data_IF_575500778162
#
_entry.id   IF_575500778162
#
_cell.length_a   1.000
_cell.length_b   1.000
_cell.length_c   1.000
_cell.angle_alpha   90.00
_cell.angle_beta   90.00
_cell.angle_gamma   90.00
#
_symmetry.space_group_name_H-M   'P 1'
#
loop_
_entity.id
_entity.type
_entity.pdbx_description
1 polymer ?
#
# COMPACT_ATOMS: atom_id res chain seq x y z
N UNK A 1 -49.28 6.65 26.51
CA UNK A 1 -48.88 6.48 24.78
C UNK A 1 -47.46 5.69 24.97
N UNK A 2 -46.50 6.10 26.11
CA UNK A 2 -45.36 5.61 26.46
C UNK A 2 -46.05 3.93 25.92
N UNK A 3 -46.37 3.43 27.05
CA UNK A 3 -46.51 1.58 26.72
C UNK A 3 -46.41 1.03 25.36
N UNK A 4 -47.17 1.62 24.94
CA UNK A 4 -48.07 1.36 22.89
C UNK A 4 -46.38 1.97 22.51
N UNK A 5 -45.53 2.88 22.69
CA UNK A 5 -44.61 3.06 21.65
C UNK A 5 -43.37 2.14 22.20
N UNK A 6 -43.19 2.31 23.74
CA UNK A 6 -41.95 0.82 24.22
C UNK A 6 -42.46 -0.70 23.65
N UNK A 7 -44.01 -0.84 23.23
CA UNK A 7 -44.12 -2.34 22.57
C UNK A 7 -43.69 -2.44 21.06
N UNK A 8 -43.53 -0.86 20.88
CA UNK A 8 -42.84 -0.82 19.33
C UNK A 8 -41.72 -0.77 19.01
N UNK A 9 -41.13 -0.17 19.69
CA UNK A 9 -39.56 0.34 19.80
C UNK A 9 -38.73 -0.57 21.07
N UNK A 10 -39.41 -0.98 21.91
CA UNK A 10 -38.26 -1.09 22.94
C UNK A 10 -37.82 -2.46 22.29
N UNK A 11 -38.39 -3.32 21.79
CA UNK A 11 -38.10 -4.67 21.12
C UNK A 11 -36.78 -4.49 19.93
N UNK A 12 -36.71 -3.01 19.03
CA UNK A 12 -35.71 -2.89 18.29
C UNK A 12 -34.62 -2.28 19.24
N UNK A 13 -34.71 -1.34 20.08
CA UNK A 13 -34.17 -0.89 21.13
C UNK A 13 -33.19 -1.70 22.01
N UNK A 14 -33.72 -2.55 22.32
CA UNK A 14 -33.13 -3.57 23.13
C UNK A 14 -32.29 -4.72 22.13
N UNK A 15 -32.25 -5.04 21.11
CA UNK A 15 -32.08 -5.76 19.94
C UNK A 15 -30.92 -4.76 19.51
N UNK A 16 -30.83 -3.80 19.49
CA UNK A 16 -29.43 -2.80 19.22
C UNK A 16 -28.30 -2.64 20.33
N UNK A 17 -28.92 -2.93 21.58
CA UNK A 17 -28.34 -2.57 22.70
C UNK A 17 -27.43 -3.89 22.90
N UNK A 18 -28.41 -4.91 22.52
CA UNK A 18 -27.74 -6.56 22.45
C UNK A 18 -26.82 -6.76 21.33
N UNK A 19 -26.97 -5.82 20.57
CA UNK A 19 -25.67 -5.57 19.30
C UNK A 19 -24.87 -5.31 19.56
N UNK A 20 -24.73 -4.19 20.03
CA UNK A 20 -23.55 -3.33 20.60
C UNK A 20 -22.85 -4.04 21.52
N UNK A 21 -23.50 -4.68 22.91
CA UNK A 21 -22.84 -5.40 24.05
C UNK A 21 -21.92 -6.67 23.30
N UNK A 22 -22.58 -7.31 22.23
CA UNK A 22 -22.24 -8.20 21.99
C UNK A 22 -20.82 -7.96 20.94
N UNK A 23 -20.74 -6.84 20.04
CA UNK A 23 -19.26 -6.29 20.12
C UNK A 23 -18.39 -5.45 20.98
N UNK A 24 -18.90 -5.06 21.87
CA UNK A 24 -18.42 -4.00 22.64
C UNK A 24 -17.35 -5.27 23.50
N UNK A 25 -17.98 -6.32 23.97
CA UNK A 25 -17.32 -7.62 24.76
C UNK A 25 -16.88 -8.41 24.06
N UNK A 26 -16.38 -8.33 22.86
CA UNK A 26 -16.64 -9.34 22.05
C UNK A 26 -14.46 -10.08 21.95
N UNK A 27 -13.96 -10.81 22.17
CA UNK A 27 -12.64 -11.28 22.94
C UNK A 27 -12.02 -11.01 21.31
N UNK A 28 -10.69 -10.19 22.01
CA UNK A 28 -9.56 -9.88 20.36
C UNK A 28 -8.16 -10.60 20.47
N UNK A 29 -8.13 -11.75 21.00
CA UNK A 29 -7.47 -12.67 21.22
C UNK A 29 -7.38 -13.48 19.94
N UNK A 30 -6.28 -13.39 19.28
CA UNK A 30 -5.39 -13.86 18.07
C UNK A 30 -5.87 -15.33 18.13
N UNK A 31 -6.35 -16.08 17.31
CA UNK A 31 -6.00 -17.24 16.93
C UNK A 31 -5.41 -17.87 15.82
N UNK A 32 -4.56 -18.26 15.11
CA UNK A 32 -4.04 -18.27 14.47
C UNK A 32 -4.13 -19.49 13.44
N UNK A 33 -4.31 -19.38 11.69
CA UNK A 33 -4.53 -20.55 10.54
C UNK A 33 -3.35 -19.96 9.81
N UNK A 34 -2.33 -20.59 9.58
CA UNK A 34 -1.62 -20.46 8.69
C UNK A 34 -1.93 -20.42 6.90
N UNK A 35 -2.53 -21.58 6.92
CA UNK A 35 -3.45 -21.77 5.55
C UNK A 35 -4.59 -20.15 4.93
N UNK A 36 -5.20 -19.92 6.19
CA UNK A 36 -5.96 -18.81 5.75
C UNK A 36 -5.02 -17.88 5.89
N UNK A 37 -4.19 -17.28 6.67
CA UNK A 37 -3.06 -15.78 6.73
C UNK A 37 -2.01 -15.67 5.03
N UNK A 38 -1.86 -17.39 5.06
CA UNK A 38 -1.22 -16.98 3.38
C UNK A 38 -2.45 -16.53 2.37
N UNK A 39 -3.63 -17.47 2.28
CA UNK A 39 -4.69 -16.44 1.65
C UNK A 39 -5.05 -14.71 1.48
N UNK A 40 -4.67 -14.57 3.35
CA UNK A 40 -5.69 -13.18 2.92
C UNK A 40 -4.21 -12.53 2.26
N UNK A 41 -3.07 -13.04 2.58
CA UNK A 41 -1.88 -11.66 2.19
C UNK A 41 -1.48 -11.86 0.59
N UNK A 42 -2.39 -12.56 0.05
CA UNK A 42 -1.87 -12.95 -1.46
C UNK A 42 -3.53 -12.64 -1.50
N UNK A 43 -4.23 -12.33 -1.18
CA UNK A 43 -5.77 -12.21 -1.75
C UNK A 43 -6.14 -10.30 -2.23
N UNK A 44 -4.88 -9.95 -2.13
CA UNK A 44 -5.05 -8.80 -2.69
C UNK A 44 -6.17 -7.55 -2.99
N UNK A 45 -7.12 -7.79 -2.08
CA UNK A 45 -8.37 -7.61 -1.77
C UNK A 45 -8.70 -6.21 -1.18
N UNK A 46 -9.75 -5.10 -1.59
CA UNK A 46 -10.27 -4.18 -0.58
C UNK A 46 -10.16 -4.57 0.81
N UNK A 47 -10.51 -5.41 1.29
CA UNK A 47 -10.85 -6.16 1.91
C UNK A 47 -9.69 -6.37 3.37
N UNK A 48 -8.45 -7.40 2.38
CA UNK A 48 -7.45 -8.02 2.87
C UNK A 48 -6.45 -6.36 2.92
N UNK A 49 -6.09 -5.26 2.60
CA UNK A 49 -6.34 -4.03 3.00
C UNK A 49 -6.57 -3.02 3.54
N UNK A 50 -8.10 -2.74 3.50
CA UNK A 50 -8.74 -2.00 4.30
C UNK A 50 -8.90 -2.54 6.08
N UNK A 51 -9.09 -3.82 5.67
CA UNK A 51 -9.83 -4.45 7.46
C UNK A 51 -8.12 -4.77 8.16
N UNK A 52 -8.59 -4.54 9.66
CA UNK A 52 -7.71 -4.99 10.35
C UNK A 52 -7.40 -6.56 11.17
N UNK A 53 -8.58 -7.39 10.92
CA UNK A 53 -8.54 -8.66 11.31
C UNK A 53 -7.32 -9.57 10.39
N UNK A 54 -7.41 -9.04 8.98
CA UNK A 54 -6.74 -10.24 8.55
C UNK A 54 -5.40 -9.93 8.48
N UNK A 55 -4.83 -9.14 8.62
CA UNK A 55 -3.83 -8.34 8.19
C UNK A 55 -2.90 -8.19 9.87
N UNK A 56 -3.65 -8.12 11.38
CA UNK A 56 -3.34 -8.22 12.49
C UNK A 56 -2.85 -9.80 12.35
N UNK A 57 -3.99 -10.63 11.74
CA UNK A 57 -3.56 -11.84 11.90
C UNK A 57 -2.83 -12.58 11.56
N UNK A 58 -2.12 -12.38 10.41
CA UNK A 58 -1.39 -12.89 9.44
C UNK A 58 0.26 -12.14 9.99
N UNK A 59 -0.10 -10.62 10.32
CA UNK A 59 1.27 -10.09 10.70
C UNK A 59 2.00 -10.22 12.14
N UNK A 60 1.47 -11.08 13.26
CA UNK A 60 1.01 -11.51 14.45
C UNK A 60 1.22 -12.95 14.71
N UNK A 61 1.59 -13.39 13.26
CA UNK A 61 1.41 -15.19 13.64
C UNK A 61 3.01 -15.31 13.83
N UNK A 62 3.27 -16.38 15.40
CA UNK A 62 4.78 -16.57 15.67
C UNK A 62 5.07 -17.60 14.74
N UNK A 63 3.95 -18.70 14.12
CA UNK A 63 4.67 -19.87 13.27
C UNK A 63 5.49 -19.68 11.90
N UNK A 64 4.72 -18.33 11.25
CA UNK A 64 5.42 -17.95 10.08
C UNK A 64 5.62 -16.49 9.76
N UNK A 65 6.77 -15.85 9.68
CA UNK A 65 7.30 -14.52 9.27
C UNK A 65 6.57 -13.72 8.24
N UNK A 66 5.14 -13.18 8.13
CA UNK A 66 4.72 -12.24 7.49
C UNK A 66 5.08 -11.11 7.41
N UNK A 67 5.47 -10.23 6.04
CA UNK A 67 5.75 -9.21 5.90
C UNK A 67 5.33 -8.31 5.49
N UNK A 68 4.81 -7.10 5.83
CA UNK A 68 4.02 -5.75 5.13
C UNK A 68 4.86 -5.50 3.64
N UNK A 69 4.00 -5.58 2.78
CA UNK A 69 4.60 -5.57 1.36
C UNK A 69 3.79 -4.15 0.75
N UNK A 70 3.96 -2.98 1.37
CA UNK A 70 2.90 -1.60 0.70
C UNK A 70 2.69 -1.26 -0.95
N UNK A 71 1.73 -0.74 -1.27
CA UNK A 71 2.52 -0.30 -3.01
C UNK A 71 0.41 -0.42 -2.97
N UNK A 72 0.00 -0.38 -4.26
CA UNK A 72 -0.52 -0.16 -5.63
C UNK A 72 -1.05 -1.79 -6.27
N UNK A 73 -1.39 -1.54 -7.49
CA UNK A 73 -1.68 -2.67 -8.46
C UNK A 73 -0.87 -3.31 -9.11
N UNK A 74 0.72 -2.80 -8.73
CA UNK A 74 1.62 -3.97 -8.87
C UNK A 74 1.70 -5.19 -8.37
N UNK A 75 1.13 -5.83 -7.20
CA UNK A 75 1.11 -6.61 -6.28
C UNK A 75 -0.08 -7.62 -7.63
N UNK A 76 -1.15 -6.81 -8.38
CA UNK A 76 -2.24 -7.69 -8.68
C UNK A 76 -2.04 -8.54 -10.00
N UNK A 77 -0.61 -8.30 -10.73
CA UNK A 77 0.49 -8.81 -11.56
C UNK A 77 1.23 -9.79 -11.66
N UNK A 78 0.57 -10.99 -11.51
CA UNK A 78 1.35 -12.02 -11.05
C UNK A 78 1.43 -12.59 -12.32
N UNK A 79 2.53 -13.29 -12.10
CA UNK A 79 3.86 -14.75 -13.26
C UNK A 79 4.16 -15.12 -12.16
N UNK A 80 4.43 -16.43 -12.38
CA UNK A 80 5.66 -17.18 -12.04
C UNK A 80 6.93 -16.62 -11.17
N UNK A 81 7.12 -15.93 -11.44
CA UNK A 81 8.36 -14.78 -10.91
C UNK A 81 7.87 -13.79 -10.13
N UNK A 82 6.60 -13.71 -9.53
CA UNK A 82 5.64 -13.01 -8.64
C UNK A 82 6.67 -13.56 -6.89
N UNK A 83 6.74 -11.96 -5.96
CA UNK A 83 7.75 -12.56 -4.84
C UNK A 83 6.54 -13.66 -3.96
N UNK A 84 5.12 -13.38 -3.97
CA UNK A 84 4.17 -14.71 -3.56
C UNK A 84 4.54 -16.17 -4.14
N UNK A 85 4.82 -16.26 -5.30
CA UNK A 85 5.06 -17.55 -6.03
C UNK A 85 6.47 -17.79 -5.57
N UNK A 86 7.66 -17.14 -5.52
CA UNK A 86 8.63 -17.62 -5.36
C UNK A 86 9.27 -18.03 -3.64
N UNK A 87 8.48 -17.02 -2.83
CA UNK A 87 8.37 -17.30 -1.33
C UNK A 87 7.56 -18.70 -0.83
N UNK A 88 6.72 -18.82 -2.13
CA UNK A 88 5.95 -20.11 -1.41
C UNK A 88 6.79 -21.58 -1.73
N UNK A 89 7.22 -21.35 -3.45
CA UNK A 89 7.75 -22.40 -3.79
C UNK A 89 8.86 -22.58 -3.28
N UNK A 90 9.79 -22.25 -2.92
CA UNK A 90 10.94 -21.73 -2.32
C UNK A 90 11.12 -21.98 -0.88
N UNK A 91 9.68 -22.17 -0.82
CA UNK A 91 9.53 -22.33 1.22
C UNK A 91 10.66 -21.19 2.03
N UNK A 92 10.76 -19.90 1.73
CA UNK A 92 11.44 -18.87 2.13
C UNK A 92 11.18 -18.95 3.56
N UNK A 93 12.23 -17.87 4.31
CA UNK A 93 11.53 -17.90 5.74
C UNK A 93 10.84 -16.36 6.39
N UNK A 94 10.54 -16.01 5.46
CA UNK A 94 9.05 -15.43 5.24
C UNK A 94 8.24 -15.27 3.91
N UNK A 95 6.71 -14.64 4.06
CA UNK A 95 5.83 -14.69 3.40
C UNK A 95 5.45 -12.59 3.39
N UNK A 96 5.37 -12.74 1.66
CA UNK A 96 4.60 -10.95 1.67
C UNK A 96 3.18 -10.87 2.03
N UNK A 97 2.56 -10.54 2.75
CA UNK A 97 1.55 -9.77 2.93
C UNK A 97 1.46 -8.31 2.39
N UNK A 98 0.47 -8.34 0.89
CA UNK A 98 0.75 -7.83 0.00
C UNK A 98 -0.86 -6.13 0.63
N UNK A 99 0.26 -5.21 1.00
CA UNK A 99 -0.84 -3.97 1.44
C UNK A 99 -1.18 -3.52 0.04
N UNK A 100 -1.84 -3.41 -1.10
CA UNK A 100 -2.14 -2.54 -2.16
C UNK A 100 -3.45 -2.66 -2.75
N UNK A 101 -3.65 -1.77 -3.74
CA UNK A 101 -4.54 -1.64 -4.64
C UNK A 101 -4.36 -0.53 -5.50
N UNK A 102 -5.08 -0.80 -7.01
CA UNK A 102 -5.16 -0.05 -7.90
C UNK A 102 -5.76 1.49 -7.09
N UNK A 103 -4.60 2.59 -7.54
CA UNK A 103 -4.73 3.83 -6.91
C UNK A 103 -4.78 4.37 -5.38
N UNK A 104 -4.48 2.96 -4.96
CA UNK A 104 -4.00 3.59 -3.61
C UNK A 104 -2.61 4.06 -3.58
N UNK A 105 -2.30 4.80 -2.67
CA UNK A 105 -0.83 5.91 -2.57
C UNK A 105 -0.14 6.30 -1.70
N UNK A 106 0.27 6.67 -0.88
CA UNK A 106 1.37 7.12 0.56
C UNK A 106 -0.16 7.51 1.08
N UNK A 107 -1.23 7.94 1.49
CA UNK A 107 -2.00 8.56 2.46
C UNK A 107 -2.73 7.58 2.55
N UNK A 108 -3.28 6.51 1.68
CA UNK A 108 -3.50 5.17 2.08
C UNK A 108 -3.10 4.44 2.87
N UNK A 109 -1.39 4.15 2.47
CA UNK A 109 -1.15 3.65 3.08
C UNK A 109 -0.46 3.71 4.64
N UNK A 110 -0.69 5.39 4.62
CA UNK A 110 -0.81 6.10 6.21
C UNK A 110 -1.39 5.27 6.95
N UNK A 111 -3.02 5.67 6.53
CA UNK A 111 -4.10 4.88 7.58
C UNK A 111 -4.09 3.97 7.89
N UNK A 112 -3.80 2.88 6.68
CA UNK A 112 -3.77 1.35 6.92
C UNK A 112 -2.83 1.08 7.93
N UNK A 113 -1.62 2.03 8.19
CA UNK A 113 -0.60 1.22 9.17
C UNK A 113 -1.02 1.58 10.26
N UNK A 114 -1.98 2.40 10.60
CA UNK A 114 -2.36 2.90 11.78
C UNK A 114 -3.16 1.81 12.54
N UNK A 115 -4.11 0.60 11.83
CA UNK A 115 -4.11 -0.47 12.63
C UNK A 115 -3.37 -2.01 12.98
N UNK A 116 -2.19 -1.42 12.58
CA UNK A 116 -1.15 -2.21 12.96
C UNK A 116 0.16 -2.04 13.30
N UNK A 117 -0.17 -0.70 13.69
CA UNK A 117 1.39 0.09 14.39
C UNK A 117 2.27 -1.18 15.61
N UNK A 118 1.58 -1.95 16.04
CA UNK A 118 2.30 -2.74 17.04
C UNK A 118 2.57 -4.23 16.35
N UNK A 119 2.37 -4.59 15.29
CA UNK A 119 2.55 -5.19 14.72
C UNK A 119 3.85 -5.02 13.45
N UNK A 120 3.65 -4.00 12.93
CA UNK A 120 5.24 -3.24 12.21
C UNK A 120 6.50 -3.10 13.56
N UNK A 121 6.28 -2.67 14.23
CA UNK A 121 7.53 -2.10 15.42
C UNK A 121 8.77 -2.89 15.07
N UNK A 122 9.90 -2.32 15.12
CA UNK A 122 11.02 -2.80 14.74
C UNK A 122 11.15 -3.89 14.03
N UNK A 123 10.15 -4.12 12.59
CA UNK A 123 10.15 -4.73 11.89
C UNK A 123 10.69 -4.62 10.34
N UNK A 124 10.55 -5.43 9.24
CA UNK A 124 11.07 -5.40 8.05
C UNK A 124 9.31 -4.86 7.03
N UNK A 125 9.91 -4.36 6.39
CA UNK A 125 8.83 -3.73 5.28
C UNK A 125 9.36 -3.48 3.96
N UNK A 126 8.88 -3.65 2.96
CA UNK A 126 8.38 -3.43 1.13
C UNK A 126 7.54 -2.16 0.79
N UNK A 127 8.29 -1.41 0.44
CA UNK A 127 6.99 0.23 -0.34
C UNK A 127 7.77 0.50 -1.44
N UNK A 128 6.75 0.02 -2.32
CA UNK A 128 7.35 0.29 -3.59
C UNK A 128 6.51 2.08 -3.99
N UNK A 129 7.32 2.73 -4.11
CA UNK A 129 7.02 4.19 -4.77
C UNK A 129 6.83 3.96 -6.81
N UNK A 130 5.82 4.74 -7.01
CA UNK A 130 6.02 4.73 -8.74
C UNK A 130 5.68 6.05 -8.65
N UNK A 131 6.53 6.93 -9.75
CA UNK A 131 6.61 8.30 -9.75
C UNK A 131 5.56 8.63 -10.51
N UNK A 132 4.62 8.04 -11.08
CA UNK A 132 3.06 8.26 -11.61
C UNK A 132 1.94 8.11 -10.84
N UNK A 133 2.26 8.28 -9.48
CA UNK A 133 1.50 8.76 -8.04
C UNK A 133 1.69 10.20 -7.92
N UNK A 134 2.46 10.60 -7.85
CA UNK A 134 3.22 12.14 -7.72
C UNK A 134 2.65 13.07 -9.14
N UNK A 135 1.43 13.52 -9.61
CA UNK A 135 0.98 14.18 -10.21
C UNK A 135 0.56 15.35 -9.89
N UNK A 136 0.70 16.64 -10.66
CA UNK A 136 -0.11 17.61 -9.67
C UNK A 136 -1.37 17.85 -10.00
N UNK A 137 -2.03 16.90 -10.49
CA UNK A 137 -3.41 16.57 -10.06
C UNK A 137 -3.77 15.72 -9.13
N UNK A 138 -4.38 15.61 -7.81
CA UNK A 138 -4.45 14.74 -6.73
C UNK A 138 -5.23 13.64 -7.42
N UNK A 139 -5.35 12.17 -6.91
CA UNK A 139 -6.10 11.54 -7.28
C UNK A 139 -7.79 11.56 -6.39
N UNK A 140 -8.74 11.44 -6.96
CA UNK A 140 -10.28 11.29 -6.72
C UNK A 140 -10.16 10.90 -5.41
N UNK A 141 -11.04 11.99 -4.64
CA UNK A 141 -11.79 11.47 -3.46
C UNK A 141 -12.55 10.21 -3.30
N UNK A 142 -12.64 9.93 -3.94
CA UNK A 142 -13.33 8.74 -4.54
C UNK A 142 -12.74 7.34 -4.15
N UNK A 143 -11.61 7.58 -4.84
CA UNK A 143 -10.44 6.25 -4.70
C UNK A 143 -9.79 6.34 -3.48
N UNK A 144 -9.80 7.52 -2.41
CA UNK A 144 -9.48 7.41 -0.76
C UNK A 144 -10.29 6.67 -0.49
N UNK A 145 -11.52 7.18 -0.21
CA UNK A 145 -12.94 6.63 0.58
C UNK A 145 -12.94 5.43 0.52
N UNK A 146 -12.75 4.48 -0.87
CA UNK A 146 -12.83 3.18 -1.33
C UNK A 146 -12.09 2.69 -0.74
N UNK A 147 -10.88 3.01 0.02
CA UNK A 147 -9.81 2.15 0.88
C UNK A 147 -9.71 2.70 2.21
N UNK A 148 -10.44 4.00 2.48
CA UNK A 148 -10.44 4.75 3.97
C UNK A 148 -12.10 3.79 4.96
N UNK A 149 -11.75 3.23 5.84
CA UNK A 149 -12.64 2.79 6.78
C UNK A 149 -12.61 3.54 8.60
N UNK A 150 -13.66 3.91 8.84
CA UNK A 150 -13.97 3.91 10.25
C UNK A 150 -12.98 3.56 11.30
N UNK A 151 -12.81 1.94 11.15
CA UNK A 151 -11.61 0.98 12.43
C UNK A 151 -9.95 2.49 11.69
N UNK A 152 -9.62 2.72 10.56
CA UNK A 152 -8.40 3.46 10.54
C UNK A 152 -8.68 5.12 10.78
N UNK A 153 -9.96 5.50 10.91
CA UNK A 153 -10.03 6.69 11.58
C UNK A 153 -10.05 6.62 13.19
N UNK A 154 -10.72 5.49 13.07
CA UNK A 154 -10.36 5.75 15.24
C UNK A 154 -9.23 5.01 15.24
N UNK A 155 -8.43 4.66 14.58
CA UNK A 155 -7.24 3.77 15.13
C UNK A 155 -5.79 5.52 14.54
N UNK A 156 -6.34 6.01 14.02
CA UNK A 156 -5.20 7.60 13.59
C UNK A 156 -5.44 8.58 14.95
N UNK A 157 -7.15 8.51 15.10
CA UNK A 157 -7.37 9.41 16.16
C UNK A 157 -6.36 8.73 17.80
N UNK A 158 -6.51 7.51 18.01
CA UNK A 158 -5.87 6.86 18.96
C UNK A 158 -4.48 7.12 19.12
N UNK A 159 -3.85 7.07 18.12
CA UNK A 159 -2.67 6.78 18.05
C UNK A 159 -1.88 7.93 17.46
N UNK A 160 -2.26 9.50 16.94
CA UNK A 160 -2.06 10.35 16.73
C UNK A 160 -1.19 11.49 17.89
N UNK A 161 -0.08 12.48 17.79
CA UNK A 161 0.32 13.00 19.05
C UNK A 161 0.20 14.20 18.67
N UNK A 162 -0.35 14.93 18.35
CA UNK A 162 -0.58 16.40 17.87
C UNK A 162 0.49 16.82 16.97
N UNK A 163 1.43 16.36 16.47
CA UNK A 163 2.80 17.00 15.86
C UNK A 163 2.61 17.09 14.44
N UNK A 164 3.51 18.03 13.78
CA UNK A 164 3.08 18.43 12.42
C UNK A 164 2.63 17.23 11.40
N UNK A 165 3.21 15.95 11.76
CA UNK A 165 2.32 14.72 11.21
C UNK A 165 0.70 14.56 10.88
N UNK A 166 0.57 14.43 12.22
CA UNK A 166 -0.69 14.08 12.43
C UNK A 166 -2.08 15.52 11.97
N UNK A 167 -1.25 16.85 12.45
CA UNK A 167 -1.72 17.47 11.61
C UNK A 167 -2.12 17.41 10.58
N UNK A 168 -0.79 17.33 9.57
CA UNK A 168 -1.12 17.45 7.86
C UNK A 168 -1.83 16.21 7.60
N UNK A 169 -1.89 15.20 8.20
CA UNK A 169 -2.96 13.74 8.22
C UNK A 169 -4.13 14.21 8.39
N UNK A 170 -4.12 14.94 9.32
CA UNK A 170 -5.82 15.48 9.88
C UNK A 170 -6.35 16.73 8.83
N UNK A 171 -5.61 17.08 8.01
CA UNK A 171 -5.99 18.05 7.09
C UNK A 171 -6.04 17.43 5.50
N UNK A 172 -5.08 16.52 5.30
CA UNK A 172 -5.72 15.72 4.08
C UNK A 172 -6.79 14.78 4.19
N UNK A 173 -7.42 14.45 5.46
CA UNK A 173 -8.70 13.71 5.82
C UNK A 173 -9.64 14.32 5.53
N UNK A 174 -9.62 15.54 5.83
CA UNK A 174 -10.47 16.38 5.75
C UNK A 174 -11.02 16.94 4.40
N UNK A 175 -9.92 17.18 3.45
CA UNK A 175 -9.84 16.95 1.94
C UNK A 175 -10.14 15.98 1.83
N UNK A 176 -9.97 15.28 1.70
CA UNK A 176 -10.63 13.72 0.94
C UNK A 176 -11.94 13.10 1.44
N UNK A 177 -12.07 13.70 2.51
CA UNK A 177 -13.55 12.97 3.23
C UNK A 177 -14.09 14.38 4.11
N UNK A 178 -14.59 15.51 3.77
CA UNK A 178 -14.95 16.40 4.50
C UNK A 178 -15.60 16.11 5.68
N UNK A 179 -17.32 15.11 5.37
CA UNK A 179 -17.87 14.78 6.37
C UNK A 179 -17.85 13.33 6.81
N UNK A 180 -16.44 13.50 7.17
CA UNK A 180 -16.02 12.50 8.18
C UNK A 180 -16.59 12.07 9.41
N UNK A 181 -16.91 11.09 9.97
CA UNK A 181 -17.23 10.81 11.55
C UNK A 181 -16.22 11.49 12.70
N UNK A 182 -16.62 12.17 13.88
CA UNK A 182 -15.92 12.72 14.55
C UNK A 182 -14.95 14.32 13.88
N UNK A 183 -15.96 15.13 12.49
CA UNK A 183 -15.14 16.02 11.81
C UNK A 183 -14.48 16.63 12.34
N UNK A 184 -15.29 17.13 13.93
CA UNK A 184 -14.91 18.15 14.75
C UNK A 184 -13.34 18.19 15.48
N UNK A 185 -13.34 16.75 15.98
CA UNK A 185 -12.11 16.49 16.14
C UNK A 185 -11.44 16.48 15.57
N UNK A 186 -11.24 15.23 14.37
CA UNK A 186 -10.53 15.70 13.00
C UNK A 186 -9.75 17.58 12.71
N UNK A 187 -10.70 18.01 12.85
CA UNK A 187 -11.16 19.64 12.63
C UNK A 187 -9.60 20.35 13.62
N UNK A 188 -9.94 19.91 15.05
CA UNK A 188 -9.21 20.27 16.37
C UNK A 188 -7.86 19.96 16.05
N UNK A 189 -7.33 18.58 15.40
CA UNK A 189 -6.01 18.54 15.00
C UNK A 189 -5.62 18.79 14.18
N UNK A 190 -6.40 19.81 13.04
CA UNK A 190 -6.13 20.18 12.15
C UNK A 190 -5.60 21.83 12.93
N UNK A 191 -6.02 22.53 13.28
CA UNK A 191 -5.71 23.53 13.86
C UNK A 191 -4.37 23.79 15.12
N UNK A 192 -4.44 22.65 15.51
CA UNK A 192 -3.32 21.92 16.92
C UNK A 192 -3.91 22.63 18.00
N UNK A 193 -5.60 22.01 18.27
CA UNK A 193 -6.10 22.49 19.39
C UNK A 193 -5.86 21.25 20.10
N UNK A 194 -5.90 21.50 21.76
CA UNK A 194 -6.03 20.45 22.77
C UNK A 194 -7.26 19.32 22.73
N UNK A 195 -7.43 18.50 22.63
CA UNK A 195 -8.55 17.64 22.81
C UNK A 195 -9.09 17.74 23.91
N UNK A 196 -10.07 17.96 24.57
CA UNK A 196 -10.97 17.60 25.37
C UNK A 196 -11.37 16.48 26.37
N UNK A 197 -11.26 16.11 27.26
CA UNK A 197 -11.44 14.65 27.97
C UNK A 197 -12.99 14.06 27.33
N UNK A 198 -13.76 14.94 26.98
CA UNK A 198 -14.87 14.16 26.25
C UNK A 198 -14.74 13.49 24.74
N UNK A 199 -13.63 14.68 24.15
CA UNK A 199 -13.15 14.60 22.90
C UNK A 199 -12.35 12.59 22.70
N UNK A 200 -11.25 12.84 24.32
CA UNK A 200 -10.61 11.50 23.87
C UNK A 200 -11.60 10.65 24.77
N UNK A 201 -12.68 10.36 25.23
CA UNK A 201 -13.31 9.31 25.96
C UNK A 201 -14.97 8.80 24.28
N UNK A 202 -14.75 9.99 23.34
CA UNK A 202 -15.32 9.34 21.99
C UNK A 202 -14.53 8.89 21.28
N UNK A 203 -12.87 9.55 21.25
CA UNK A 203 -11.79 8.21 20.45
C UNK A 203 -11.55 7.14 20.72
N UNK A 204 -11.86 6.91 22.43
CA UNK A 204 -11.62 5.65 22.52
C UNK A 204 -12.66 4.98 22.35
N UNK A 205 -13.79 4.95 22.62
CA UNK A 205 -15.03 4.90 22.65
C UNK A 205 -15.30 4.14 20.93
N UNK A 206 -15.02 4.80 20.37
CA UNK A 206 -15.03 4.88 18.28
C UNK A 206 -13.65 3.48 18.44
N UNK A 207 -12.48 3.72 18.66
CA UNK A 207 -11.34 2.83 18.17
C UNK A 207 -11.58 1.43 18.80
N UNK A 208 -11.74 1.53 20.26
CA UNK A 208 -12.31 0.15 20.93
C UNK A 208 -13.53 -0.47 20.01
N UNK A 209 -14.78 0.07 19.83
CA UNK A 209 -15.76 -0.64 18.93
C UNK A 209 -15.77 -1.02 17.94
N UNK A 210 -14.37 -0.21 16.85
CA UNK A 210 -14.25 -1.02 15.51
C UNK A 210 -13.00 -1.65 15.50
N UNK A 211 -12.62 -2.12 16.09
CA UNK A 211 -11.49 -2.96 16.62
C UNK A 211 -11.95 -4.37 17.09
N UNK A 212 -13.29 -4.31 17.99
CA UNK A 212 -13.77 -5.41 18.14
C UNK A 212 -15.11 -5.67 17.12
N UNK A 213 -15.59 -4.82 16.84
CA UNK A 213 -16.39 -5.20 15.18
C UNK A 213 -15.33 -5.63 14.21
N UNK A 214 -14.20 -5.29 14.15
CA UNK A 214 -13.18 -6.11 13.39
C UNK A 214 -12.94 -7.40 13.37
N UNK A 215 -13.07 -7.75 14.34
CA UNK A 215 -12.29 -9.04 15.19
C UNK A 215 -13.79 -10.10 15.01
N UNK A 216 -15.18 -9.58 15.36
CA UNK A 216 -16.27 -10.46 15.17
C UNK A 216 -16.35 -10.47 13.48
N UNK A 217 -16.54 -9.84 12.64
CA UNK A 217 -17.01 -9.37 10.95
C UNK A 217 -15.92 -9.70 10.14
N UNK A 218 -14.70 -9.46 10.69
CA UNK A 218 -13.53 -10.03 9.60
C UNK A 218 -13.26 -11.25 9.53
N UNK A 219 -13.95 -12.48 10.56
CA UNK A 219 -13.49 -13.83 10.04
C UNK A 219 -14.32 -14.32 9.19
N UNK A 220 -15.30 -13.74 8.99
CA UNK A 220 -16.29 -14.26 7.56
C UNK A 220 -15.96 -13.66 6.53
N UNK A 221 -14.77 -13.36 5.96
CA UNK A 221 -14.24 -12.99 4.42
C UNK A 221 -14.16 -14.59 3.77
N UNK A 222 -14.88 -14.82 2.33
CA UNK A 222 -15.24 -15.81 2.43
C UNK A 222 -14.65 -16.33 0.72
N UNK A 223 -13.88 -15.25 -0.36
CA UNK A 223 -13.34 -15.65 -0.87
C UNK A 223 -12.09 -15.67 -1.42
N UNK A 224 -11.17 -15.23 -0.14
CA UNK A 224 -9.62 -15.52 -0.66
C UNK A 224 -9.30 -16.50 -0.88
N UNK A 225 -10.00 -17.83 -0.90
CA UNK A 225 -9.25 -19.30 -1.14
C UNK A 225 -9.05 -19.36 -2.94
N UNK A 226 -9.78 -18.87 -3.20
CA UNK A 226 -9.87 -19.28 -5.23
C UNK A 226 -9.17 -18.01 -5.12
N UNK A 227 -8.89 -17.08 -4.88
CA UNK A 227 -7.64 -16.40 -5.44
C UNK A 227 -5.72 -16.41 -4.91
N UNK A 228 -6.07 -17.60 -4.23
CA UNK A 228 -4.75 -17.78 -3.47
C UNK A 228 -4.29 -19.16 -4.68
N UNK A 229 -4.99 -19.70 -5.43
CA UNK A 229 -5.07 -21.24 -5.59
C UNK A 229 -4.78 -20.44 -7.01
N UNK A 230 -5.56 -19.74 -7.33
CA UNK A 230 -5.29 -18.91 -9.26
C UNK A 230 -4.16 -18.32 -9.13
N UNK A 231 -3.83 -17.55 -8.02
CA UNK A 231 -2.74 -16.60 -8.46
C UNK A 231 -1.15 -17.10 -8.22
N UNK A 232 -1.09 -18.14 -6.89
CA UNK A 232 -0.19 -18.51 -6.17
C UNK A 232 0.11 -20.18 -7.10
N UNK A 233 -0.80 -21.04 -6.66
CA UNK A 233 -0.59 -22.30 -6.52
C UNK A 233 -0.38 -22.84 -7.89
N UNK A 234 -1.03 -22.05 -8.86
CA UNK A 234 -1.42 -22.24 -10.42
C UNK A 234 0.06 -22.19 -10.87
N UNK A 235 0.84 -21.35 -10.35
CA UNK A 235 2.35 -21.00 -10.92
C UNK A 235 3.45 -22.17 -9.84
N UNK A 236 3.06 -22.54 -9.29
CA UNK A 236 4.18 -23.81 -8.55
C UNK A 236 4.62 -24.87 -9.16
N UNK A 237 3.63 -25.44 -9.37
CA UNK A 237 3.92 -26.20 -10.85
C UNK A 237 5.37 -26.54 -12.09
N UNK A 238 5.37 -25.41 -12.51
CA UNK A 238 5.60 -24.77 -13.33
C UNK A 238 7.27 -24.15 -13.10
N UNK A 239 7.34 -24.05 -12.01
CA UNK A 239 8.76 -23.33 -11.47
C UNK A 239 9.82 -25.05 -11.01
N UNK A 240 11.30 -24.63 -10.99
CA UNK A 240 12.00 -26.06 -10.93
C UNK A 240 12.04 -25.75 -9.18
N UNK A 241 11.91 -27.06 -8.93
CA UNK A 241 12.39 -27.49 -7.39
C UNK A 241 13.41 -26.92 -6.64
N UNK A 242 14.72 -26.67 -7.44
CA UNK A 242 16.08 -25.94 -7.14
C UNK A 242 15.67 -24.72 -7.59
N UNK A 243 16.10 -23.57 -6.76
CA UNK A 243 16.53 -22.03 -7.08
C UNK A 243 17.43 -22.37 -8.03
N UNK A 244 17.35 -21.10 -8.95
CA UNK A 244 18.55 -20.68 -9.82
C UNK A 244 17.98 -19.40 -10.61
N UNK A 245 18.39 -18.37 -10.31
CA UNK A 245 18.07 -17.37 -11.43
C UNK A 245 17.81 -17.55 -13.03
N UNK A 246 19.17 -18.27 -13.36
CA UNK A 246 18.66 -18.55 -14.57
C UNK A 246 17.94 -19.52 -15.52
N UNK A 247 17.52 -20.40 -14.65
CA UNK A 247 16.53 -21.07 -14.65
C UNK A 247 15.02 -20.55 -14.98
N UNK A 248 14.84 -19.57 -13.56
CA UNK A 248 14.14 -18.96 -13.95
C UNK A 248 13.54 -17.91 -14.88
N UNK A 249 14.87 -17.41 -14.91
CA UNK A 249 14.97 -16.03 -16.36
C UNK A 249 14.47 -16.96 -17.74
N UNK A 250 14.72 -18.16 -17.94
CA UNK A 250 14.16 -19.04 -19.27
C UNK A 250 12.98 -18.99 -18.90
N UNK A 251 12.58 -20.12 -18.05
CA UNK A 251 10.96 -19.69 -17.89
C UNK A 251 10.39 -18.26 -17.55
N UNK A 252 10.43 -17.16 -17.40
CA UNK A 252 10.07 -16.04 -17.69
C UNK A 252 9.94 -15.51 -19.07
N UNK A 253 11.10 -15.35 -19.78
CA UNK A 253 11.28 -15.08 -20.89
C UNK A 253 10.58 -16.03 -21.73
N UNK A 254 9.90 -17.19 -21.91
CA UNK A 254 9.13 -18.28 -22.65
C UNK A 254 7.86 -17.70 -22.12
N UNK A 255 7.29 -17.61 -21.07
CA UNK A 255 5.90 -16.89 -20.44
C UNK A 255 5.74 -15.42 -21.10
N UNK A 256 6.41 -14.60 -21.17
CA UNK A 256 6.46 -13.23 -21.40
C UNK A 256 6.28 -13.19 -23.15
N UNK A 257 7.61 -13.92 -23.95
CA UNK A 257 7.62 -14.05 -24.98
C UNK A 257 5.72 -14.65 -25.44
N UNK A 258 5.27 -15.35 -25.02
CA UNK A 258 3.75 -16.31 -25.75
C UNK A 258 2.53 -15.22 -25.05
N UNK A 259 2.44 -13.81 -23.91
CA UNK A 259 1.78 -13.65 -23.87
C UNK A 259 1.73 -12.01 -23.96
N UNK A 260 2.75 -11.77 -25.00
CA UNK A 260 3.53 -9.94 -25.15
C UNK A 260 3.48 -10.67 -27.16
N UNK A 261 2.32 -11.15 -27.60
CA UNK A 261 2.15 -11.38 -29.10
C UNK A 261 1.38 -10.71 -30.19
N UNK A 262 0.52 -9.65 -29.16
CA UNK A 262 -0.47 -8.64 -30.15
C UNK A 262 0.08 -7.49 -30.34
N UNK A 263 0.95 -7.12 -29.48
CA UNK A 263 1.55 -6.02 -29.78
C UNK A 263 2.97 -6.16 -29.43
N UNK A 264 3.51 -4.50 -30.34
CA UNK A 264 5.15 -3.97 -30.29
C UNK A 264 5.70 -3.50 -29.40
N UNK A 265 5.04 -2.89 -28.26
CA UNK A 265 5.21 -2.77 -26.91
C UNK A 265 5.59 -3.19 -26.02
N UNK A 266 5.31 -4.34 -26.10
CA UNK A 266 6.27 -5.57 -25.03
C UNK A 266 5.44 -5.47 -23.65
N UNK A 267 4.14 -5.18 -24.49
CA UNK A 267 2.63 -5.25 -23.09
C UNK A 267 2.08 -6.46 -22.94
N UNK A 268 1.58 -6.60 -22.15
CA UNK A 268 0.60 -7.95 -21.57
C UNK A 268 -0.92 -8.07 -22.38
N UNK A 269 -0.52 -8.96 -23.53
CA UNK A 269 -2.03 -9.43 -24.75
C UNK A 269 -3.52 -8.74 -24.18
N UNK A 270 -3.88 -9.60 -22.73
CA UNK A 270 -5.13 -8.68 -22.42
C UNK A 270 -5.28 -7.53 -21.95
N UNK A 271 -4.02 -7.26 -21.40
CA UNK A 271 -3.98 -5.73 -20.81
C UNK A 271 -3.34 -4.61 -22.14
N UNK A 272 -3.24 -5.11 -23.29
CA UNK A 272 -3.05 -4.19 -24.28
C UNK A 272 -4.92 -4.16 -25.01
N UNK A 273 -5.44 -5.49 -25.39
CA UNK A 273 -6.32 -5.40 -25.85
C UNK A 273 -7.69 -5.03 -25.06
N UNK A 274 -7.77 -4.75 -23.66
CA UNK A 274 -8.53 -4.24 -22.52
C UNK A 274 -8.37 -2.69 -22.48
N UNK A 275 -7.17 -2.47 -22.36
CA UNK A 275 -6.60 -0.68 -21.96
C UNK A 275 -6.18 -0.14 -23.01
N UNK A 276 -5.59 -0.37 -24.32
CA UNK A 276 -5.06 0.35 -25.21
C UNK A 276 -5.52 0.16 -26.23
N UNK A 277 -5.78 -1.11 -26.62
CA UNK A 277 -5.67 -1.10 -28.37
C UNK A 277 -6.81 -0.23 -28.84
N UNK A 278 -7.91 -0.47 -28.11
CA UNK A 278 -9.16 0.42 -28.54
C UNK A 278 -8.93 1.84 -28.72
N UNK A 279 -8.00 2.38 -27.82
CA UNK A 279 -8.07 4.09 -27.92
C UNK A 279 -6.41 4.06 -28.12
N UNK A 280 -5.89 3.50 -29.14
CA UNK A 280 -4.42 3.49 -29.51
C UNK A 280 -4.03 5.29 -29.69
N UNK A 281 -4.69 5.70 -30.83
CA UNK A 281 -4.94 6.91 -31.54
C UNK A 281 -5.09 7.92 -30.22
N UNK A 282 -5.56 7.92 -28.92
CA UNK A 282 -5.87 8.76 -28.15
C UNK A 282 -4.47 8.99 -27.28
N UNK A 283 -3.68 8.03 -27.23
CA UNK A 283 -2.34 8.04 -25.99
C UNK A 283 -1.59 8.16 -26.91
N UNK A 284 -1.73 8.40 -27.94
CA UNK A 284 -0.24 9.16 -28.87
C UNK A 284 -0.22 10.90 -27.83
N UNK A 285 0.89 10.99 -27.74
CA UNK A 285 1.52 12.56 -26.99
C UNK A 285 0.49 12.65 -25.69
N UNK A 286 0.35 11.42 -25.13
CA UNK A 286 -1.20 12.00 -23.89
C UNK A 286 -0.37 12.55 -23.00
N UNK A 287 0.96 12.03 -22.56
CA UNK A 287 1.61 12.51 -21.05
C UNK A 287 2.81 13.82 -21.56
N UNK A 288 2.61 14.22 -22.27
CA UNK A 288 3.75 15.19 -23.23
C UNK A 288 3.52 16.30 -22.07
N UNK A 289 2.91 16.78 -20.92
CA UNK A 289 2.59 17.79 -20.61
C UNK A 289 2.01 17.35 -18.86
N UNK A 290 2.80 15.83 -18.74
CA UNK A 290 2.55 15.56 -17.32
C UNK A 290 3.79 16.47 -16.65
N UNK A 291 3.75 16.44 -15.31
CA UNK A 291 4.97 16.71 -14.14
C UNK A 291 4.78 16.15 -13.38
N UNK A 292 5.61 15.46 -12.91
CA UNK A 292 5.76 14.57 -11.57
C UNK A 292 6.91 15.23 -10.17
N UNK A 293 7.03 16.45 -11.06
CA UNK A 293 8.07 17.03 -9.46
C UNK A 293 7.30 17.94 -8.91
N UNK A 294 6.10 18.55 -9.07
CA UNK A 294 4.72 18.96 -8.21
C UNK A 294 3.82 18.12 -7.92
N UNK A 295 3.67 17.72 -6.91
CA UNK A 295 2.59 17.36 -6.07
C UNK A 295 2.59 16.74 -4.34
N UNK A 296 1.28 16.78 -4.18
CA UNK A 296 1.12 16.85 -2.65
C UNK A 296 1.52 15.21 -2.17
N UNK A 297 1.55 14.23 -3.06
CA UNK A 297 2.17 12.62 -2.72
C UNK A 297 3.16 13.46 -1.93
N UNK A 298 4.29 14.08 -2.32
CA UNK A 298 5.50 14.28 -1.73
C UNK A 298 5.45 14.20 -0.22
N UNK A 299 4.44 14.93 0.42
CA UNK A 299 3.88 15.08 1.68
C UNK A 299 3.33 14.18 2.07
N UNK A 300 2.49 13.52 1.52
CA UNK A 300 1.72 11.86 1.76
C UNK A 300 2.89 11.05 2.15
N UNK A 301 3.90 11.06 1.13
CA UNK A 301 4.73 9.90 1.65
C UNK A 301 5.86 10.57 2.93
N UNK A 302 5.70 11.61 3.11
CA UNK A 302 6.09 12.15 4.30
C UNK A 302 5.70 11.64 5.62
N UNK A 303 4.45 11.01 5.37
CA UNK A 303 3.50 11.15 6.48
C UNK A 303 4.01 9.30 6.61
N UNK A 304 4.10 8.73 6.04
CA UNK A 304 4.81 7.11 5.85
C UNK A 304 5.94 7.12 6.16
N UNK A 305 7.05 8.11 5.80
CA UNK A 305 7.97 7.82 6.56
C UNK A 305 8.33 8.54 7.92
N UNK A 306 7.70 9.12 8.31
CA UNK A 306 7.73 9.72 9.54
C UNK A 306 6.64 8.32 10.40
N UNK A 307 6.15 7.59 9.85
CA UNK A 307 5.34 5.89 10.65
C UNK A 307 6.66 5.31 10.42
N UNK A 308 7.47 5.12 9.50
CA UNK A 308 8.55 4.26 9.64
C UNK A 308 9.49 4.75 10.47
N UNK A 309 9.64 6.17 11.04
CA UNK A 309 10.70 6.04 11.48
C UNK A 309 10.03 5.77 12.86
N UNK A 310 9.08 6.59 13.67
CA UNK A 310 8.30 6.26 14.38
C UNK A 310 8.12 4.88 14.90
N UNK A 311 7.99 3.99 13.66
CA UNK A 311 7.96 2.84 14.57
C UNK A 311 9.32 1.51 14.24
N UNK A 312 10.15 2.29 14.01
CA UNK A 312 11.70 1.82 13.94
C UNK A 312 11.43 0.68 13.17
N UNK A 313 10.70 0.74 11.65
CA UNK A 313 10.48 0.31 10.52
C UNK A 313 11.74 0.15 9.70
N UNK A 314 12.33 -0.86 10.09
CA UNK A 314 13.81 -1.25 8.48
C UNK A 314 12.58 -0.84 7.23
N UNK A 315 12.83 -0.55 6.34
CA UNK A 315 12.10 -0.72 4.92
C UNK A 315 13.35 -0.50 3.69
N UNK A 316 12.93 -1.29 2.82
CA UNK A 316 13.39 -1.65 1.31
C UNK A 316 12.27 -0.56 0.67
N UNK A 317 12.77 0.61 -0.43
CA UNK A 317 11.77 1.44 -1.25
C UNK A 317 12.60 0.43 -2.27
N UNK A 318 11.48 0.46 -3.50
CA UNK A 318 11.37 -0.27 -5.01
C UNK A 318 10.24 0.87 -5.98
N UNK A 319 11.37 1.33 -6.20
CA UNK A 319 11.29 2.55 -7.39
C UNK A 319 10.89 1.83 -9.03
N UNK A 320 9.42 1.64 -9.63
CA UNK A 320 9.44 1.23 -10.33
C UNK A 320 9.92 2.02 -11.70
N UNK A 321 10.05 1.27 -12.87
CA UNK A 321 9.91 2.02 -14.29
C UNK A 321 8.87 2.61 -14.91
N UNK A 322 8.39 3.31 -16.01
CA UNK A 322 7.40 2.88 -17.19
C UNK A 322 8.27 2.03 -18.01
N UNK A 323 7.26 1.56 -18.94
CA UNK A 323 7.79 1.06 -20.40
C UNK A 323 8.16 2.00 -21.25
N UNK A 324 9.44 2.01 -21.56
CA UNK A 324 10.21 2.84 -22.54
C UNK A 324 9.28 3.13 -23.90
N UNK A 325 8.92 2.05 -24.48
CA UNK A 325 7.98 2.09 -25.59
C UNK A 325 6.68 2.74 -25.52
N UNK A 326 5.99 2.52 -24.19
CA UNK A 326 5.09 3.74 -23.62
C UNK A 326 5.47 4.70 -23.74
N UNK A 327 6.63 5.27 -22.81
CA UNK A 327 7.01 6.39 -22.80
C UNK A 327 7.20 7.35 -24.00
N UNK A 328 7.58 6.44 -24.78
CA UNK A 328 7.76 7.28 -26.36
C UNK A 328 6.63 7.38 -27.29
N UNK A 329 5.76 6.81 -26.90
CA UNK A 329 4.24 6.86 -27.92
C UNK A 329 3.31 7.57 -26.96
N UNK A 330 3.63 7.86 -25.81
CA UNK A 330 2.66 9.05 -24.66
C UNK A 330 3.39 10.15 -24.82
N UNK A 331 4.57 10.49 -25.10
CA UNK A 331 5.75 11.29 -25.75
C UNK A 331 5.87 11.90 -23.49
N UNK A 332 6.05 11.01 -22.80
CA UNK A 332 6.10 11.28 -21.35
C UNK A 332 7.60 11.53 -21.37
N UNK A 333 7.74 13.11 -20.48
CA UNK A 333 9.28 14.03 -20.07
C UNK A 333 10.41 12.62 -19.51
N UNK A 334 11.65 11.99 -19.92
CA UNK A 334 12.53 11.52 -19.65
C UNK A 334 12.90 11.69 -18.58
N UNK A 335 13.64 13.05 -18.80
CA UNK A 335 14.11 13.90 -17.63
C UNK A 335 13.44 14.15 -16.89
N UNK A 336 12.33 14.90 -17.07
CA UNK A 336 11.29 15.06 -15.88
C UNK A 336 11.40 13.97 -15.11
N UNK A 337 11.07 12.91 -15.47
CA UNK A 337 10.92 11.16 -14.93
C UNK A 337 11.66 11.52 -13.80
N UNK A 338 13.07 11.39 -14.55
CA UNK A 338 14.54 11.13 -13.71
C UNK A 338 14.85 11.92 -12.58
N UNK A 339 14.23 13.50 -13.08
CA UNK A 339 14.22 14.29 -11.79
C UNK A 339 13.22 13.83 -10.63
N UNK A 340 12.14 13.89 -10.93
CA UNK A 340 10.89 13.22 -9.86
C UNK A 340 11.44 12.02 -9.47
N UNK A 341 12.38 11.09 -9.95
CA UNK A 341 13.31 9.80 -8.91
C UNK A 341 14.45 10.19 -7.79
N UNK A 342 15.12 11.65 -8.62
CA UNK A 342 15.91 12.17 -7.95
C UNK A 342 15.59 12.62 -6.74
N UNK A 343 14.48 13.30 -6.79
CA UNK A 343 13.87 14.00 -6.09
C UNK A 343 13.29 13.06 -4.66
N UNK A 344 12.17 11.76 -4.38
CA UNK A 344 12.00 11.43 -4.02
C UNK A 344 13.64 10.40 -3.60
N UNK A 345 14.28 9.90 -4.07
CA UNK A 345 15.26 9.28 -3.28
C UNK A 345 16.32 10.66 -2.92
N UNK A 346 16.02 11.78 -2.97
CA UNK A 346 16.43 12.92 -1.41
C UNK A 346 16.20 13.24 -1.20
N UNK A 347 14.55 12.96 -0.86
CA UNK A 347 13.57 12.89 0.64
C UNK A 347 14.09 11.68 1.16
N UNK A 348 14.17 10.77 0.26
CA UNK A 348 14.31 9.23 1.28
C UNK A 348 16.07 9.12 2.09
N UNK A 349 16.88 9.45 1.02
CA UNK A 349 18.40 9.21 1.61
C UNK A 349 18.42 10.17 2.41
N UNK A 350 18.17 11.67 2.42
CA UNK A 350 18.62 12.67 3.11
C UNK A 350 18.15 12.10 5.19
N UNK A 351 16.75 11.59 4.99
CA UNK A 351 16.56 11.20 6.39
C UNK A 351 16.76 9.81 6.62
N UNK A 352 18.15 9.34 6.25
CA UNK A 352 18.51 8.34 6.64
C UNK A 352 17.93 6.62 5.84
N UNK A 353 16.97 6.65 4.91
CA UNK A 353 16.40 5.71 4.02
C UNK A 353 17.34 5.18 3.08
N UNK A 354 17.91 4.45 3.16
CA UNK A 354 18.96 4.51 1.94
C UNK A 354 18.88 2.59 1.21
N UNK A 355 17.73 1.83 1.87
CA UNK A 355 17.40 0.49 1.19
C UNK A 355 17.23 1.43 -0.47
N UNK A 356 17.68 1.41 -1.18
CA UNK A 356 16.79 1.97 -2.36
C UNK A 356 17.10 0.33 -3.36
N UNK A 357 16.23 -0.19 -4.05
CA UNK A 357 16.31 -1.00 -5.24
C UNK A 357 15.60 0.09 -6.42
N UNK A 358 16.05 0.91 -7.01
CA UNK A 358 15.71 1.91 -8.22
C UNK A 358 15.63 1.03 -9.27
N UNK A 359 14.50 0.85 -10.01
CA UNK A 359 14.32 0.44 -11.31
C UNK A 359 14.28 1.23 -12.23
N UNK A 360 14.16 2.53 -12.21
CA UNK A 360 13.68 3.40 -12.89
C UNK A 360 14.14 3.66 -14.42
N UNK A 361 15.24 3.41 -14.69
CA UNK A 361 16.04 3.22 -15.59
C UNK A 361 15.76 2.16 -16.68
N UNK A 362 15.28 1.15 -16.13
CA UNK A 362 14.66 -0.33 -16.48
C UNK A 362 13.67 -0.52 -17.08
N UNK A 363 12.93 0.48 -17.84
CA UNK A 363 11.59 0.61 -18.58
C UNK A 363 11.67 0.22 -20.17
N UNK A 364 13.50 -0.18 -20.35
CA UNK A 364 13.79 -0.04 -22.06
C UNK A 364 14.22 -1.50 -22.39
N UNK A 365 14.61 -2.77 -20.71
CA UNK A 365 14.89 -3.79 -20.78
C UNK A 365 13.34 -4.54 -21.07
N UNK A 366 13.47 -6.13 -21.93
CA UNK A 366 12.69 -6.52 -22.58
C UNK A 366 12.10 -7.58 -21.48
N UNK A 367 10.74 -7.56 -21.28
CA UNK A 367 9.86 -8.00 -20.11
C UNK A 367 10.24 -7.67 -18.92
N UNK A 368 10.51 -6.60 -18.70
CA UNK A 368 10.76 -6.24 -17.37
C UNK A 368 9.64 -5.44 -16.74
N UNK A 369 8.97 -4.70 -17.98
CA UNK A 369 7.34 -4.59 -17.13
C UNK A 369 6.87 -5.13 -17.67
N UNK A 370 5.28 -5.64 -17.10
CA UNK A 370 4.23 -6.23 -18.04
C UNK A 370 3.43 -5.70 -18.84
N UNK A 371 3.18 -4.61 -18.00
CA UNK A 371 2.17 -3.43 -18.73
C UNK A 371 2.32 -2.07 -19.12
N UNK A 372 2.12 -0.77 -19.11
CA UNK A 372 2.67 0.44 -19.27
C UNK A 372 3.62 0.75 -17.83
N UNK A 373 3.18 0.38 -16.23
CA UNK A 373 3.99 0.77 -15.24
C UNK A 373 4.48 0.07 -14.23
N UNK A 374 4.11 -1.39 -14.39
CA UNK A 374 3.85 -2.20 -13.32
C UNK A 374 5.26 -3.58 -13.66
N UNK A 375 5.87 -3.61 -12.87
CA UNK A 375 6.91 -4.30 -12.71
C UNK A 375 6.25 -6.31 -13.11
N UNK A 376 6.78 -6.76 -13.83
CA UNK A 376 6.60 -8.20 -14.56
C UNK A 376 7.83 -8.46 -14.37
N UNK A 377 7.52 -10.66 -14.86
CA UNK A 377 8.66 -11.68 -15.18
C UNK A 377 9.80 -10.95 -15.09
N UNK A 378 11.07 -10.33 -15.65
CA UNK A 378 12.01 -10.40 -15.40
C UNK A 378 12.53 -9.17 -14.60
N UNK A 379 11.83 -8.44 -14.00
CA UNK A 379 11.49 -7.21 -13.73
C UNK A 379 11.39 -7.44 -12.07
N UNK A 380 10.39 -8.70 -11.72
CA UNK A 380 10.01 -9.84 -10.64
C UNK A 380 11.36 -10.08 -10.31
N UNK A 381 12.11 -10.80 -10.96
CA UNK A 381 13.73 -11.40 -10.82
C UNK A 381 14.69 -10.31 -10.19
N UNK A 382 14.71 -8.97 -11.17
CA UNK A 382 15.23 -7.72 -10.36
C UNK A 382 15.16 -7.53 -9.12
N UNK A 383 13.73 -7.32 -9.26
CA UNK A 383 13.16 -7.19 -7.43
C UNK A 383 13.71 -8.25 -6.91
N UNK A 384 13.23 -9.34 -6.91
CA UNK A 384 13.42 -9.93 -6.07
C UNK A 384 15.39 -10.43 -5.59
N UNK A 385 15.75 -10.03 -6.21
CA UNK A 385 17.57 -9.56 -6.17
C UNK A 385 18.03 -8.80 -5.30
N UNK A 386 16.75 -7.96 -4.82
CA UNK A 386 16.97 -6.77 -4.08
C UNK A 386 16.29 -6.97 -2.42
N UNK A 387 15.09 -7.74 -2.69
CA UNK A 387 14.29 -8.03 -1.90
C UNK A 387 14.78 -8.82 -1.00
N UNK A 388 14.91 -9.83 -1.40
CA UNK A 388 15.06 -11.68 -0.86
C UNK A 388 16.64 -11.38 0.30
N UNK A 389 17.48 -10.86 -0.41
CA UNK A 389 18.36 -10.60 0.43
C UNK A 389 18.31 -9.96 1.95
N UNK A 390 17.83 -8.57 1.42
CA UNK A 390 17.07 -7.68 2.54
C UNK A 390 16.30 -8.98 3.41
N UNK A 391 15.69 -9.48 3.35
CA UNK A 391 14.73 -10.21 3.99
C UNK A 391 14.66 -11.24 4.59
N UNK A 392 15.67 -11.81 3.81
CA UNK A 392 16.61 -13.33 4.27
C UNK A 392 17.71 -13.15 5.36
N UNK A 393 18.23 -11.94 5.84
CA UNK A 393 18.93 -11.48 6.67
C UNK A 393 18.70 -10.07 7.50
N UNK A 394 18.02 -10.43 8.56
CA UNK A 394 16.86 -9.09 9.16
C UNK A 394 18.42 -8.10 9.95
N UNK A 395 17.88 -6.79 9.80
CA UNK A 395 18.75 -5.90 10.24
C UNK A 395 17.77 -5.21 10.96
N UNK A 396 18.24 -4.71 12.69
CA UNK A 396 17.26 -3.62 12.80
C UNK A 396 17.60 -2.30 11.91
N UNK A 397 16.52 -1.15 12.37
CA UNK A 397 16.31 -0.41 11.21
C UNK A 397 17.34 0.79 11.91
N UNK A 398 18.24 2.07 11.12
CA UNK A 398 19.08 2.74 11.44
C UNK A 398 18.23 3.86 12.21
N UNK A 399 18.84 4.67 12.72
CA UNK A 399 18.45 6.19 13.47
C UNK A 399 18.19 6.70 12.15
N UNK A 400 16.99 6.94 11.89
CA UNK A 400 16.40 8.71 11.11
C UNK A 400 16.64 9.75 11.71
N UNK A 401 16.67 10.84 10.23
CA UNK A 401 16.61 11.91 10.97
C UNK A 401 15.80 12.47 9.86
N UNK A 402 14.25 12.76 10.21
CA UNK A 402 13.04 13.26 10.30
C UNK A 402 13.39 14.92 9.80
N UNK A 403 12.72 15.14 8.72
CA UNK A 403 12.84 17.05 7.98
C UNK A 403 11.50 17.05 7.92
N UNK A 404 10.96 17.84 8.84
CA UNK A 404 9.29 18.42 8.74
C UNK A 404 9.09 19.34 7.30
N UNK A 405 9.98 20.56 6.99
CA UNK A 405 10.23 20.93 5.64
C UNK A 405 9.66 20.05 4.60
N UNK A 406 9.59 18.44 4.48
CA UNK A 406 9.13 17.73 3.40
C UNK A 406 7.73 17.93 3.61
N UNK A 407 7.14 17.98 4.87
CA UNK A 407 5.30 18.84 4.92
C UNK A 407 5.21 19.91 3.59
N UNK A 408 5.46 20.80 4.04
CA UNK A 408 5.82 21.87 3.50
C UNK A 408 5.28 22.03 1.71
N UNK A 409 4.29 23.16 1.21
CA UNK A 409 3.78 23.55 -0.11
C UNK A 409 5.48 23.37 -0.92
N UNK A 410 6.33 24.16 -0.20
CA UNK A 410 7.80 24.43 -0.95
C UNK A 410 8.35 23.21 -1.35
N UNK A 411 8.38 22.16 -0.48
CA UNK A 411 8.84 20.57 -1.17
C UNK A 411 7.98 20.36 -2.10
N UNK A 412 6.61 20.41 -1.73
CA UNK A 412 5.68 19.74 -2.57
C UNK A 412 5.55 20.45 -4.28
N UNK A 413 5.84 21.74 -4.74
CA UNK A 413 5.76 22.58 -6.08
C UNK A 413 7.84 22.33 -6.05
N UNK A 414 8.67 22.16 -5.57
CA UNK A 414 9.92 22.64 -5.37
C UNK A 414 10.23 21.51 -7.17
N UNK A 415 10.87 22.37 -8.39
CA UNK A 415 11.17 21.73 -9.74
C UNK A 415 12.79 22.18 -9.65
N UNK A 416 13.29 22.78 -8.55
CA UNK A 416 14.88 22.93 -8.70
C UNK A 416 15.91 22.00 -8.34
N UNK A 417 17.50 21.80 -8.29
CA UNK A 417 18.23 20.96 -8.08
C UNK A 417 18.10 20.26 -6.48
N UNK A 418 17.64 19.10 -5.80
CA UNK A 418 17.48 18.94 -5.16
C UNK A 418 18.26 19.16 -3.89
N UNK A 419 19.61 19.43 -4.48
CA UNK A 419 21.14 19.47 -3.38
C UNK A 419 20.55 21.20 -2.76
N UNK A 420 19.60 21.55 -3.40
CA UNK A 420 19.79 23.12 -3.00
C UNK A 420 18.59 23.33 -2.19
N UNK A 421 17.64 22.53 -1.93
CA UNK A 421 16.80 22.33 -0.87
C UNK A 421 16.89 22.17 0.48
N UNK A 422 17.29 23.57 0.68
CA UNK A 422 17.70 23.61 2.71
C UNK A 422 16.43 23.21 3.03
#
# INVERSE_FOLDING_TARGET
MLKRLWMIFGPVMTAGLLVFLLIFFYPTSKSYNLSQEKRYAAAISTQSFRERFQKVRALSDPSLRFIPFFGSSEWIRFDSMHPAVLAEKYNRSYRPYFLGQAGAASLNQYFGMQQILPEIENKQAVFVISPQWFTETEYEPAVFRRYFNTDQLGAFLENQSGDVSSRYAAKRLMTKYPDVVLGDIVKKITEGEQLSEIDQTLIDTLARFNQKQSFLFGQLSVNDGEKYRDRVEKYLKDLPDKFSYDALREIAVKDAEANTTNNDMGMENHFYDTQVKKDLKKWKDYQKNYNFLKSSEYNDLQLVLNQFANSKVNVLFVIQPVNKKWIDYTGLNQDMYQHAVEKIRYQLESQGFTNIADFSKNGAEPYFVKDTIHIGWLGWLAFDKAVDPFLSNPTPAPTYHLNERFFSKDWATYDGDVKEFQ
#
